data_IF_912638402432
#
_entry.id   IF_912638402432
#
_cell.length_a   1.000
_cell.length_b   1.000
_cell.length_c   1.000
_cell.angle_alpha   90.00
_cell.angle_beta   90.00
_cell.angle_gamma   90.00
#
_symmetry.space_group_name_H-M   'P 1'
#
loop_
_entity.id
_entity.type
_entity.pdbx_description
1 polymer ?
#
# COMPACT_ATOMS: atom_id res chain seq x y z
N UNK A 1 11.20 13.00 31.42
CA UNK A 1 10.39 11.26 30.89
C UNK A 1 10.17 12.03 29.39
N UNK A 2 10.85 11.46 28.23
CA UNK A 2 9.91 11.37 27.37
C UNK A 2 8.72 10.07 26.59
N UNK A 3 7.78 10.75 26.50
CA UNK A 3 6.59 9.35 26.18
C UNK A 3 6.80 9.05 24.82
N UNK A 4 7.06 7.83 25.06
CA UNK A 4 7.68 6.55 23.90
C UNK A 4 6.29 7.29 22.60
N UNK A 5 7.04 7.11 21.53
CA UNK A 5 6.45 7.61 20.23
C UNK A 5 5.90 6.45 19.75
N UNK A 6 4.11 6.80 20.24
CA UNK A 6 3.49 5.40 19.37
C UNK A 6 3.68 4.97 17.58
N UNK A 7 3.19 4.51 17.44
CA UNK A 7 2.61 4.36 15.78
C UNK A 7 2.43 5.67 15.48
N UNK A 8 3.01 6.28 14.24
CA UNK A 8 3.01 7.26 13.98
C UNK A 8 1.26 7.33 13.26
N UNK A 9 0.49 7.76 13.94
CA UNK A 9 -0.96 6.96 13.51
C UNK A 9 -1.37 8.61 12.54
N UNK A 10 -2.03 8.11 11.61
CA UNK A 10 -2.04 9.73 10.94
C UNK A 10 -3.19 10.69 11.88
N UNK A 11 -3.47 11.93 11.27
CA UNK A 11 -4.27 12.56 11.93
C UNK A 11 -5.86 12.57 12.02
N UNK A 12 -6.23 13.01 12.83
CA UNK A 12 -7.62 12.75 12.96
C UNK A 12 -8.68 12.61 11.91
N UNK A 13 -8.39 12.79 11.11
CA UNK A 13 -9.28 12.40 9.74
C UNK A 13 -8.83 11.51 8.63
N UNK A 14 -8.13 10.43 9.32
CA UNK A 14 -7.36 9.52 8.34
C UNK A 14 -7.24 8.69 8.61
N UNK A 15 -8.16 7.31 7.93
CA UNK A 15 -8.54 5.71 7.82
C UNK A 15 -7.40 5.20 7.43
N UNK A 16 -7.08 4.49 8.11
CA UNK A 16 -5.74 3.16 7.91
C UNK A 16 -6.77 1.40 7.22
N UNK A 17 -6.41 1.66 6.11
CA UNK A 17 -6.62 0.22 5.46
C UNK A 17 -5.67 -0.89 5.36
N UNK A 18 -5.48 -1.83 5.65
CA UNK A 18 -4.61 -2.88 5.74
C UNK A 18 -4.75 -3.24 4.25
N UNK A 19 -3.76 -3.81 2.91
CA UNK A 19 -4.40 -4.76 1.51
C UNK A 19 -2.51 -5.03 1.99
N UNK A 20 -2.42 -6.29 0.50
CA UNK A 20 -1.25 -7.39 0.83
C UNK A 20 -1.60 -8.05 -0.52
N UNK A 21 -0.84 -8.40 -0.96
CA UNK A 21 -0.13 -9.50 -1.96
C UNK A 21 0.81 -10.30 -1.76
N UNK A 22 0.92 -11.47 -2.27
CA UNK A 22 1.71 -12.86 -1.72
C UNK A 22 3.03 -12.44 -3.34
N UNK A 23 4.03 -12.34 -2.44
CA UNK A 23 5.49 -12.16 -3.83
C UNK A 23 5.95 -13.43 -3.73
N UNK A 24 6.84 -13.75 -4.41
CA UNK A 24 7.64 -14.68 -4.55
C UNK A 24 9.04 -14.33 -3.93
N UNK A 25 9.74 -15.29 -3.02
CA UNK A 25 10.69 -14.96 -2.14
C UNK A 25 11.99 -14.47 -2.65
N UNK A 26 12.44 -12.94 -2.15
CA UNK A 26 12.93 -12.07 -2.86
C UNK A 26 12.84 -11.32 -4.42
N UNK A 27 11.65 -11.39 -4.82
CA UNK A 27 11.08 -10.08 -4.86
C UNK A 27 10.77 -9.07 -4.75
N UNK A 28 10.73 -8.30 -5.51
CA UNK A 28 10.36 -6.65 -5.18
C UNK A 28 9.06 -6.33 -6.08
N UNK A 29 7.94 -5.27 -4.87
CA UNK A 29 7.33 -5.00 -5.81
C UNK A 29 6.96 -3.12 -5.90
N UNK A 30 6.80 -2.60 -6.51
CA UNK A 30 6.61 -1.50 -6.34
C UNK A 30 4.62 -1.09 -6.60
N UNK A 31 4.54 -0.61 -5.69
CA UNK A 31 3.15 0.15 -5.71
C UNK A 31 3.17 1.34 -5.58
N UNK A 32 2.00 1.99 -6.88
CA UNK A 32 1.81 3.70 -6.54
C UNK A 32 0.47 3.86 -6.38
N UNK A 33 0.15 5.06 -5.73
CA UNK A 33 -1.13 5.56 -5.79
C UNK A 33 -0.96 6.15 -7.25
N UNK A 34 -2.14 6.48 -8.15
CA UNK A 34 -2.22 7.53 -9.46
C UNK A 34 -3.47 8.16 -9.53
N UNK A 35 -3.75 8.83 -10.47
CA UNK A 35 -4.45 9.87 -10.88
C UNK A 35 -4.92 10.61 -9.26
N UNK A 36 -6.44 10.96 -9.46
CA UNK A 36 -6.86 11.98 -8.50
C UNK A 36 -6.74 11.29 -7.07
N UNK A 37 -6.49 9.83 -7.15
CA UNK A 37 -6.46 9.44 -5.50
C UNK A 37 -5.32 9.59 -4.84
N UNK A 38 -4.19 10.32 -5.62
CA UNK A 38 -3.41 10.87 -4.52
C UNK A 38 -4.11 12.14 -3.98
N UNK A 39 -5.04 12.83 -4.76
CA UNK A 39 -5.64 13.58 -3.86
C UNK A 39 -6.05 13.71 -2.41
N UNK A 40 -6.53 11.98 -2.04
CA UNK A 40 -7.36 11.76 -0.88
C UNK A 40 -6.48 10.40 -0.33
N UNK A 41 -5.52 10.27 -0.80
CA UNK A 41 -4.38 8.37 -0.67
C UNK A 41 -3.45 8.36 -0.58
N UNK A 42 -2.66 7.63 0.76
CA UNK A 42 -1.65 7.70 0.62
C UNK A 42 -0.99 5.90 1.09
N UNK A 43 0.11 5.91 1.06
CA UNK A 43 0.61 4.69 1.38
C UNK A 43 1.88 4.66 2.57
N UNK A 44 0.94 4.31 3.40
CA UNK A 44 1.34 4.42 5.12
C UNK A 44 2.36 3.19 5.05
N UNK A 45 3.79 3.35 5.27
CA UNK A 45 4.93 2.38 6.04
C UNK A 45 4.94 2.23 7.02
N UNK A 46 5.30 1.24 8.41
CA UNK A 46 5.72 1.18 9.32
C UNK A 46 6.92 2.32 9.60
N UNK A 47 7.77 2.44 8.80
CA UNK A 47 8.74 3.67 9.20
C UNK A 47 8.48 5.01 8.36
N UNK A 48 7.49 5.03 7.77
CA UNK A 48 7.22 5.97 6.80
C UNK A 48 6.59 7.46 7.66
N UNK A 49 6.78 8.58 6.90
CA UNK A 49 5.96 9.98 7.19
C UNK A 49 4.64 9.82 7.41
N UNK A 50 4.11 10.49 8.42
CA UNK A 50 2.48 11.02 8.39
C UNK A 50 1.76 11.02 7.69
N UNK A 51 2.33 11.57 6.33
CA UNK A 51 1.57 12.31 5.70
C UNK A 51 1.26 10.48 4.73
N UNK A 52 2.24 10.01 5.04
CA UNK A 52 2.53 8.44 4.00
C UNK A 52 3.10 8.51 2.73
N UNK A 53 3.70 7.80 2.05
CA UNK A 53 3.87 7.86 0.51
C UNK A 53 3.04 7.68 -0.60
N UNK A 54 3.58 8.46 -2.03
CA UNK A 54 2.74 7.76 -3.24
C UNK A 54 3.24 6.64 -3.68
N UNK A 55 4.20 6.28 -3.38
CA UNK A 55 5.06 5.40 -4.25
C UNK A 55 5.85 4.41 -3.11
N UNK A 56 5.47 3.38 -2.69
CA UNK A 56 6.62 2.19 -1.97
C UNK A 56 7.19 1.00 -2.85
N UNK A 57 7.85 1.09 -2.26
CA UNK A 57 8.61 -0.68 -3.18
C UNK A 57 9.03 -2.06 -1.85
N UNK A 58 8.41 -2.88 -2.03
CA UNK A 58 8.47 -3.81 -1.11
C UNK A 58 9.39 -4.54 -1.64
N UNK A 59 10.24 -5.07 -0.70
CA UNK A 59 10.89 -6.07 -1.03
C UNK A 59 10.36 -7.50 0.44
N UNK A 60 10.30 -8.68 -0.75
CA UNK A 60 10.05 -9.65 0.07
C UNK A 60 11.31 -10.37 0.42
N UNK A 61 11.07 -11.28 1.88
CA UNK A 61 12.22 -11.90 2.48
C UNK A 61 13.09 -13.12 1.52
N UNK A 62 14.38 -13.12 1.15
CA UNK A 62 14.97 -13.81 0.70
C UNK A 62 14.45 -15.35 1.33
N UNK A 63 14.19 -16.21 0.20
CA UNK A 63 14.46 -17.69 0.34
C UNK A 63 14.40 -18.59 1.72
N UNK A 64 15.93 -18.02 2.09
CA UNK A 64 16.44 -18.68 2.90
C UNK A 64 15.36 -18.29 4.45
N UNK A 65 14.63 -17.39 4.46
CA UNK A 65 14.59 -16.78 5.79
C UNK A 65 12.07 -17.40 5.29
N UNK A 66 12.04 -17.52 3.94
CA UNK A 66 10.34 -17.96 3.89
C UNK A 66 10.39 -18.54 2.93
N UNK A 67 10.45 -19.70 2.97
CA UNK A 67 10.00 -20.36 1.75
C UNK A 67 8.77 -20.52 0.43
N UNK A 68 8.02 -20.38 0.96
CA UNK A 68 6.13 -20.62 0.58
C UNK A 68 6.07 -19.30 -0.27
N UNK A 69 6.79 -18.07 -0.13
CA UNK A 69 6.64 -16.68 -0.48
C UNK A 69 6.08 -16.13 0.09
N UNK A 70 6.51 -14.45 0.53
CA UNK A 70 6.33 -13.74 1.40
C UNK A 70 4.97 -12.54 1.02
N UNK A 71 4.23 -12.22 2.26
CA UNK A 71 3.10 -11.82 1.93
C UNK A 71 3.81 -10.23 2.26
N UNK A 72 3.29 -9.32 1.51
CA UNK A 72 3.63 -7.89 1.86
C UNK A 72 2.44 -7.19 2.00
N UNK A 73 2.36 -6.43 3.33
CA UNK A 73 1.15 -5.73 3.90
C UNK A 73 1.75 -4.25 3.75
N UNK A 74 0.87 -3.53 2.85
CA UNK A 74 0.47 -2.16 2.76
C UNK A 74 -0.25 -1.55 3.74
N UNK A 75 -0.04 -0.39 4.28
CA UNK A 75 -0.98 0.43 4.79
C UNK A 75 -1.18 1.29 3.92
N UNK A 76 -2.67 1.62 3.50
CA UNK A 76 -3.48 2.63 2.80
C UNK A 76 -4.37 3.58 3.54
N UNK A 77 -3.71 4.75 3.96
CA UNK A 77 -4.86 5.71 4.66
C UNK A 77 -5.58 6.51 3.53
N UNK A 78 -6.79 6.61 3.82
CA UNK A 78 -7.54 7.56 3.44
C UNK A 78 -7.79 8.88 4.24
N UNK A 79 -7.84 9.85 3.12
CA UNK A 79 -7.80 11.40 4.37
C UNK A 79 -9.52 11.93 3.91
N UNK A 80 -9.70 12.47 4.82
CA UNK A 80 -11.29 13.22 4.47
C UNK A 80 -12.09 12.01 4.33
N UNK A 81 -12.20 10.71 4.25
CA UNK A 81 -13.32 10.00 4.06
C UNK A 81 -12.94 8.27 4.52
N UNK A 82 -13.79 7.85 5.31
CA UNK A 82 -14.10 6.53 5.76
C UNK A 82 -13.81 5.37 4.56
N UNK A 83 -14.01 5.21 3.29
CA UNK A 83 -14.00 4.48 2.45
C UNK A 83 -13.51 5.09 0.96
N UNK A 84 -13.10 4.11 0.03
CA UNK A 84 -13.00 4.49 -1.34
C UNK A 84 -12.43 3.50 -2.13
N UNK A 85 -11.97 3.78 -3.59
CA UNK A 85 -11.95 3.17 -4.52
C UNK A 85 -10.39 3.69 -4.85
N UNK A 86 -9.04 2.93 -4.75
CA UNK A 86 -7.99 3.63 -4.69
C UNK A 86 -7.61 3.15 -6.03
N UNK A 87 -7.46 3.76 -6.69
CA UNK A 87 -6.23 3.04 -8.26
C UNK A 87 -5.13 3.23 -7.80
N UNK A 88 -3.88 2.49 -8.25
CA UNK A 88 -3.27 1.90 -7.90
C UNK A 88 -2.21 1.35 -9.12
N UNK A 89 -0.92 1.64 -9.39
CA UNK A 89 -0.29 0.62 -10.16
C UNK A 89 0.93 0.40 -9.81
N UNK A 90 0.99 -1.00 -10.44
CA UNK A 90 2.46 -1.74 -9.51
C UNK A 90 2.91 -2.25 -10.49
N UNK A 91 4.52 -2.58 -10.65
CA UNK A 91 5.56 -3.11 -11.22
C UNK A 91 5.67 -4.21 -9.99
N UNK A 92 6.66 -5.42 -10.73
CA UNK A 92 7.29 -6.67 -9.75
C UNK A 92 9.02 -6.77 -10.74
N UNK A 93 9.56 -6.85 -9.79
CA UNK A 93 10.79 -7.88 -10.31
C UNK A 93 10.88 -9.00 -10.95
N UNK A 94 9.71 -9.73 -11.06
CA UNK A 94 9.58 -10.50 -12.29
C UNK A 94 8.56 -10.37 -13.39
N UNK A 95 8.62 -9.26 -13.70
CA UNK A 95 7.95 -8.74 -14.84
C UNK A 95 8.44 -6.97 -14.62
N UNK A 96 9.70 -6.58 -14.69
CA UNK A 96 9.51 -5.02 -14.86
C UNK A 96 9.38 -4.38 -16.02
N UNK A 97 9.00 -5.05 -16.81
CA UNK A 97 8.58 -4.19 -17.97
C UNK A 97 6.99 -4.55 -17.88
N UNK A 98 6.13 -4.72 -17.29
CA UNK A 98 4.75 -5.05 -16.91
C UNK A 98 4.32 -3.94 -15.85
N UNK A 99 3.64 -2.77 -16.48
CA UNK A 99 2.67 -2.62 -15.54
C UNK A 99 1.16 -2.68 -14.92
N UNK A 100 1.09 -3.43 -14.12
CA UNK A 100 -0.27 -3.75 -13.42
C UNK A 100 -1.00 -2.66 -13.12
N UNK A 101 -2.37 -2.48 -13.87
CA UNK A 101 -3.57 -1.49 -13.20
C UNK A 101 -4.45 -2.06 -12.29
N UNK A 102 -5.15 -1.78 -10.94
CA UNK A 102 -5.62 -2.22 -10.30
C UNK A 102 -6.19 -0.95 -9.43
N UNK A 103 -7.47 -1.45 -8.50
CA UNK A 103 -8.42 -1.00 -8.37
C UNK A 103 -8.94 -1.16 -6.88
N UNK A 104 -8.01 -0.59 -5.63
CA UNK A 104 -8.31 -1.57 -4.20
C UNK A 104 -9.68 -0.85 -4.01
N UNK A 105 -10.56 -2.03 -3.19
CA UNK A 105 -11.90 -1.62 -2.32
C UNK A 105 -11.80 -1.01 -1.20
N UNK A 106 -11.76 -0.27 -0.76
CA UNK A 106 -11.18 0.29 0.54
C UNK A 106 -12.11 0.62 1.49
N UNK A 107 -13.02 0.08 2.48
CA UNK A 107 -14.05 0.03 3.14
C UNK A 107 -15.79 0.46 2.30
N UNK A 108 -15.12 -0.34 0.81
CA UNK A 108 -16.52 -0.40 0.22
C UNK A 108 -16.52 -1.67 -0.18
N UNK A 109 -17.46 -2.75 -1.25
CA UNK A 109 -18.06 -4.14 -1.13
C UNK A 109 -17.67 -4.00 -2.72
N UNK A 110 -17.81 -3.31 -3.64
CA UNK A 110 -16.83 -3.06 -5.02
C UNK A 110 -16.46 -1.95 -4.76
N UNK A 111 -15.83 -2.31 -6.35
CA UNK A 111 -15.68 -0.70 -7.04
C UNK A 111 -16.33 -1.08 -8.65
N UNK A 112 -16.70 -0.24 -8.86
CA UNK A 112 -17.10 -0.38 -10.79
C UNK A 112 -15.73 -0.10 -10.97
N UNK A 113 -15.40 -1.10 -11.83
CA UNK A 113 -14.04 -0.85 -12.72
C UNK A 113 -14.63 -0.04 -13.93
N UNK A 114 -13.41 1.14 -13.75
CA UNK A 114 -13.86 2.42 -14.81
C UNK A 114 -13.57 1.92 -16.23
N UNK A 115 -14.20 1.15 -16.86
CA UNK A 115 -13.74 1.20 -18.32
C UNK A 115 -13.84 2.29 -19.36
#
# INVERSE_FOLDING_TARGET
MTPATGPNWPPYNAYFHKAGAQLAPGATATLSITGAAAAYASIATETGSPGGAMTVTYISCPKQANATGSWWVGGIILWGRPSACVPVTYTTSAAPNRTHHAIIALGVSTCAEAH
#
